data_IF_201969012828
#
_entry.id   IF_201969012828
#
_cell.length_a   1.000
_cell.length_b   1.000
_cell.length_c   1.000
_cell.angle_alpha   90.00
_cell.angle_beta   90.00
_cell.angle_gamma   90.00
#
_symmetry.space_group_name_H-M   'P 1'
#
loop_
_entity.id
_entity.type
_entity.pdbx_description
1 polymer ?
#
# COMPACT_ATOMS: atom_id res chain seq x y z
N UNK A 1 -15.99 -0.78 -28.06
CA UNK A 1 -16.05 -1.31 -27.16
C UNK A 1 -15.07 -1.73 -26.01
N UNK A 2 -16.07 -1.24 -25.00
CA UNK A 2 -14.78 -1.24 -23.77
C UNK A 2 -15.00 -2.89 -23.11
N UNK A 3 -14.13 -3.32 -23.15
CA UNK A 3 -13.94 -4.63 -22.31
C UNK A 3 -14.20 -4.16 -21.04
N UNK A 4 -15.43 -4.47 -20.10
CA UNK A 4 -15.53 -4.32 -18.89
C UNK A 4 -15.07 -5.47 -18.42
N UNK A 5 -13.62 -5.27 -18.21
CA UNK A 5 -12.90 -6.87 -17.39
C UNK A 5 -14.87 -6.36 -16.03
N UNK A 6 -14.63 -7.53 -16.43
CA UNK A 6 -15.29 -8.10 -15.21
C UNK A 6 -13.80 -8.62 -13.87
N UNK A 7 -13.18 -6.95 -13.59
CA UNK A 7 -12.38 -7.34 -11.82
C UNK A 7 -13.62 -7.75 -10.94
N UNK A 8 -13.00 -8.94 -9.98
CA UNK A 8 -13.61 -9.60 -9.33
C UNK A 8 -13.33 -7.85 -8.03
N UNK A 9 -14.32 -8.28 -7.52
CA UNK A 9 -14.74 -7.36 -6.32
C UNK A 9 -13.93 -7.83 -5.15
N UNK A 10 -12.87 -8.42 -5.19
CA UNK A 10 -11.96 -8.78 -4.34
C UNK A 10 -10.91 -10.31 -5.00
N UNK A 11 -9.57 -9.77 -4.20
CA UNK A 11 -8.85 -10.75 -4.56
C UNK A 11 -8.68 -11.82 -3.26
N UNK A 12 -8.49 -12.97 -3.27
CA UNK A 12 -7.79 -13.80 -1.97
C UNK A 12 -5.86 -13.56 -2.35
N UNK A 13 -5.73 -13.38 -1.20
CA UNK A 13 -4.06 -13.55 -0.59
C UNK A 13 -3.51 -14.43 0.21
N UNK A 14 -2.74 -14.89 -0.42
CA UNK A 14 -1.69 -15.83 0.49
C UNK A 14 -0.27 -15.45 0.40
N UNK A 15 0.42 -15.13 1.45
CA UNK A 15 2.25 -15.15 1.20
C UNK A 15 3.02 -16.16 1.31
N UNK A 16 2.50 -17.61 0.91
CA UNK A 16 2.65 -18.38 -0.03
C UNK A 16 2.41 -19.00 -0.74
N UNK A 17 2.66 -20.23 -1.59
CA UNK A 17 1.67 -20.95 -2.42
C UNK A 17 1.02 -21.79 -1.77
N UNK A 18 -0.10 -22.07 -2.02
CA UNK A 18 -1.18 -22.86 -0.88
C UNK A 18 -0.98 -24.36 -1.59
N UNK A 19 -0.61 -24.54 -2.78
CA UNK A 19 -0.06 -25.92 -3.48
C UNK A 19 1.28 -26.39 -2.59
N UNK A 20 2.14 -25.48 -2.10
CA UNK A 20 3.94 -25.77 -1.59
C UNK A 20 3.17 -26.06 0.04
N UNK A 21 2.44 -24.88 0.54
CA UNK A 21 2.09 -24.94 1.95
C UNK A 21 0.98 -24.75 1.82
N UNK A 22 0.11 -25.74 2.37
CA UNK A 22 -1.43 -26.09 2.51
C UNK A 22 -1.94 -25.30 3.77
N UNK A 23 -1.25 -24.59 4.66
CA UNK A 23 -0.87 -23.87 5.57
C UNK A 23 -1.24 -22.78 5.94
N UNK A 24 -0.88 -21.94 4.94
CA UNK A 24 -1.03 -20.86 4.40
C UNK A 24 -2.61 -19.84 4.69
N UNK A 25 -2.33 -18.77 5.32
CA UNK A 25 -3.46 -18.28 5.64
C UNK A 25 -4.21 -17.92 4.25
N UNK A 26 -5.23 -17.84 4.16
CA UNK A 26 -6.38 -17.32 3.07
C UNK A 26 -6.40 -15.99 3.46
N UNK A 27 -6.61 -14.82 3.06
CA UNK A 27 -7.25 -13.60 3.34
C UNK A 27 -7.91 -12.74 1.83
N UNK A 28 -9.38 -12.99 2.25
CA UNK A 28 -9.90 -12.57 1.27
C UNK A 28 -10.63 -10.74 1.45
N UNK A 29 -9.80 -9.90 0.39
CA UNK A 29 -9.77 -8.58 0.54
C UNK A 29 -10.45 -7.89 -0.48
N UNK A 30 -11.71 -7.17 -0.36
CA UNK A 30 -12.74 -6.37 -0.94
C UNK A 30 -12.34 -5.41 -1.30
N UNK A 31 -12.38 -4.90 -3.04
CA UNK A 31 -12.41 -3.50 -3.98
C UNK A 31 -13.43 -3.44 -4.64
N UNK A 32 -14.61 -3.03 -3.90
CA UNK A 32 -15.49 -2.33 -4.58
C UNK A 32 -15.42 -1.20 -4.00
N UNK A 33 -16.13 -0.38 -4.81
CA UNK A 33 -15.54 1.44 -4.47
C UNK A 33 -16.03 1.91 -2.89
N UNK A 34 -16.97 1.02 -1.89
CA UNK A 34 -17.00 1.43 -0.60
C UNK A 34 -15.44 0.64 0.48
N UNK A 35 -14.69 -0.54 -0.37
CA UNK A 35 -13.79 -0.70 0.53
C UNK A 35 -12.70 -0.10 -0.13
N UNK A 36 -12.58 0.16 -0.91
CA UNK A 36 -11.45 1.38 -1.70
C UNK A 36 -11.33 2.75 -1.21
N UNK A 37 -12.77 3.46 -0.57
CA UNK A 37 -12.87 4.32 -0.19
C UNK A 37 -12.22 4.30 1.70
N UNK A 38 -12.62 3.14 2.01
CA UNK A 38 -12.60 3.42 3.47
C UNK A 38 -10.81 2.69 3.40
N UNK A 39 -10.49 1.81 3.01
CA UNK A 39 -8.56 1.65 2.48
C UNK A 39 -8.31 3.10 2.42
N UNK A 40 -8.26 3.59 1.14
CA UNK A 40 -7.55 4.94 1.16
C UNK A 40 -8.17 5.99 2.75
N UNK A 41 -9.16 5.92 3.36
CA UNK A 41 -9.28 7.03 4.30
C UNK A 41 -8.10 6.35 5.65
N UNK A 42 -8.16 4.99 5.68
CA UNK A 42 -7.32 4.34 6.45
C UNK A 42 -6.32 4.11 6.22
N UNK A 43 -5.27 4.23 5.11
CA UNK A 43 -3.81 3.91 4.55
C UNK A 43 -3.68 5.32 4.26
N UNK A 44 -4.07 6.48 4.32
CA UNK A 44 -3.83 8.08 4.00
C UNK A 44 -2.24 8.21 4.55
N UNK A 45 -1.25 8.63 3.90
CA UNK A 45 -0.12 8.97 4.00
C UNK A 45 0.75 8.22 4.72
N UNK A 46 0.97 6.82 4.56
CA UNK A 46 0.91 5.16 5.33
C UNK A 46 2.37 5.66 4.48
N UNK A 47 2.16 6.11 3.60
CA UNK A 47 3.74 6.11 2.34
C UNK A 47 5.15 7.16 3.19
N UNK A 48 4.37 8.29 3.65
CA UNK A 48 5.34 9.04 3.70
C UNK A 48 5.22 8.95 5.46
N UNK A 49 4.76 8.38 6.35
CA UNK A 49 4.93 8.17 7.87
C UNK A 49 5.97 6.57 7.81
N UNK A 50 6.12 6.22 6.48
CA UNK A 50 6.93 4.78 6.68
C UNK A 50 8.31 4.94 6.27
N UNK A 51 8.29 6.74 5.65
CA UNK A 51 9.89 6.77 5.00
C UNK A 51 9.95 7.87 6.53
N UNK A 52 9.56 8.26 7.27
CA UNK A 52 9.78 9.17 8.36
C UNK A 52 9.87 8.46 8.98
N UNK A 53 9.40 7.22 9.71
CA UNK A 53 9.97 6.31 10.21
C UNK A 53 11.41 5.41 10.14
N UNK A 54 11.44 5.20 9.12
CA UNK A 54 13.27 4.72 8.64
C UNK A 54 13.95 6.06 8.35
N UNK A 55 13.62 6.74 8.12
CA UNK A 55 14.35 8.12 8.35
C UNK A 55 15.09 7.78 9.86
N UNK A 56 14.12 8.04 10.75
CA UNK A 56 14.03 8.00 12.36
C UNK A 56 14.49 6.83 12.82
N UNK A 57 14.62 5.91 12.21
CA UNK A 57 15.36 4.32 12.84
C UNK A 57 17.01 4.33 12.29
N UNK A 58 17.32 4.74 11.15
CA UNK A 58 18.85 5.33 10.19
C UNK A 58 19.22 6.14 10.83
N UNK A 59 18.48 7.24 11.55
CA UNK A 59 18.78 8.31 12.64
C UNK A 59 19.40 8.22 14.17
N UNK A 60 18.76 7.13 14.69
CA UNK A 60 18.64 6.54 16.23
C UNK A 60 20.45 6.31 16.59
N UNK A 61 20.73 6.93 17.42
CA UNK A 61 22.21 6.83 17.25
C UNK A 61 22.00 5.79 18.90
N UNK A 62 21.02 5.62 19.69
CA UNK A 62 20.85 5.10 20.87
C UNK A 62 19.97 3.40 20.37
N UNK A 63 19.87 2.36 21.51
CA UNK A 63 18.73 1.23 21.11
C UNK A 63 18.01 1.86 21.45
N UNK A 64 16.96 2.77 22.44
CA UNK A 64 16.16 3.10 23.22
C UNK A 64 15.72 4.29 21.80
N UNK A 65 15.86 4.85 20.94
CA UNK A 65 15.11 5.65 19.77
C UNK A 65 15.48 4.39 18.66
N UNK A 66 15.87 3.19 18.37
CA UNK A 66 16.07 2.20 17.32
C UNK A 66 14.64 1.79 17.55
N UNK A 67 14.39 1.28 19.05
CA UNK A 67 12.93 0.82 19.76
C UNK A 67 11.81 1.54 19.45
N UNK A 68 11.81 2.84 19.77
CA UNK A 68 10.71 3.73 19.16
C UNK A 68 10.52 3.82 17.62
N UNK A 69 11.42 3.80 16.63
CA UNK A 69 11.15 3.72 15.26
C UNK A 69 11.15 2.94 14.59
N UNK A 70 11.51 1.56 15.47
CA UNK A 70 10.67 0.07 15.23
C UNK A 70 9.37 0.02 15.84
N UNK A 71 8.87 0.80 16.76
CA UNK A 71 7.83 0.50 17.97
C UNK A 71 6.53 1.45 16.86
N UNK A 72 7.28 2.60 16.30
CA UNK A 72 6.35 3.43 15.22
C UNK A 72 5.94 2.75 14.21
N UNK A 73 6.97 2.15 13.43
CA UNK A 73 6.88 1.39 12.10
C UNK A 73 5.91 0.27 12.67
N UNK A 74 5.73 -0.69 13.36
CA UNK A 74 4.88 -1.68 13.86
C UNK A 74 3.52 -1.81 13.86
N UNK A 75 3.12 -0.18 14.32
CA UNK A 75 1.81 0.65 14.17
C UNK A 75 1.62 0.93 13.10
N UNK A 76 2.40 1.57 12.54
CA UNK A 76 1.90 1.85 11.34
C UNK A 76 1.45 0.46 10.15
N UNK A 77 2.23 -0.24 10.30
CA UNK A 77 2.05 -1.88 9.63
C UNK A 77 0.25 -2.37 10.30
N UNK A 78 0.79 -2.60 11.45
CA UNK A 78 -0.56 -2.76 11.86
C UNK A 78 -2.25 -2.29 11.27
N UNK A 79 -1.80 -0.54 11.59
CA UNK A 79 -2.81 0.32 10.66
C UNK A 79 -3.29 -0.09 9.54
N UNK A 80 -2.17 -0.71 8.55
CA UNK A 80 -2.45 -0.56 7.28
C UNK A 80 -3.23 -1.97 6.71
N UNK A 81 -2.19 -2.73 7.27
CA UNK A 81 -2.19 -4.17 7.95
C UNK A 81 -4.30 -5.04 8.04
N UNK A 82 -4.43 -4.13 9.26
CA UNK A 82 -5.64 -4.54 9.65
C UNK A 82 -6.85 -3.60 8.58
N UNK A 83 -6.68 -2.62 7.72
CA UNK A 83 -7.32 -2.40 7.05
C UNK A 83 -7.68 -2.84 6.13
N UNK A 84 -6.79 -3.84 5.46
CA UNK A 84 -7.26 -4.95 4.31
C UNK A 84 -7.81 -5.91 5.32
N UNK A 85 -7.75 -6.57 5.90
CA UNK A 85 -7.81 -7.87 6.60
C UNK A 85 -8.05 -7.99 7.95
N UNK A 86 -8.52 -6.78 8.68
CA UNK A 86 -9.26 -6.42 10.00
C UNK A 86 -8.07 -6.98 10.85
N UNK A 87 -8.63 -6.83 12.31
CA UNK A 87 -7.50 -7.16 13.09
C UNK A 87 -7.30 -8.70 13.50
N UNK A 88 -8.60 -9.34 13.32
CA UNK A 88 -8.56 -11.06 13.53
C UNK A 88 -7.54 -11.14 12.25
N UNK A 89 -7.79 -11.13 11.44
CA UNK A 89 -6.85 -11.31 10.16
C UNK A 89 -5.10 -11.21 10.49
N UNK A 90 -4.81 -9.68 11.08
CA UNK A 90 -3.80 -9.59 11.10
C UNK A 90 -3.31 -10.28 12.29
N UNK A 91 -3.95 -10.68 13.63
CA UNK A 91 -3.48 -11.46 14.30
C UNK A 91 -3.12 -12.53 13.81
N UNK A 92 -3.95 -13.31 13.16
CA UNK A 92 -3.58 -14.60 12.45
C UNK A 92 -2.60 -14.71 11.41
N UNK A 93 -2.34 -13.37 10.68
CA UNK A 93 -1.14 -12.95 10.37
C UNK A 93 0.02 -13.34 11.26
N UNK A 94 0.08 -12.93 12.19
CA UNK A 94 1.48 -12.72 13.49
C UNK A 94 1.47 -14.31 13.45
N UNK A 95 0.32 -14.84 14.27
CA UNK A 95 0.67 -16.46 14.53
C UNK A 95 0.71 -17.18 13.71
N UNK A 96 0.55 -17.06 12.40
CA UNK A 96 1.01 -18.16 11.24
C UNK A 96 2.73 -17.69 11.07
N UNK A 97 2.72 -16.77 10.96
CA UNK A 97 4.41 -16.05 10.84
C UNK A 97 5.44 -16.47 12.32
N UNK A 98 4.92 -16.76 13.07
CA UNK A 98 6.38 -17.29 14.30
C UNK A 98 5.44 -18.73 14.49
N UNK A 99 4.88 -19.66 13.44
CA UNK A 99 4.66 -20.94 13.64
C UNK A 99 4.14 -21.40 15.18
N UNK A 100 4.91 -22.60 15.44
CA UNK A 100 4.84 -22.62 16.92
C UNK A 100 5.40 -22.42 17.65
N UNK A 101 6.23 -21.71 17.92
CA UNK A 101 6.91 -20.62 18.73
C UNK A 101 5.01 -19.52 19.15
N UNK A 102 4.54 -19.47 18.47
CA UNK A 102 3.48 -18.24 18.79
C UNK A 102 3.82 -16.83 17.63
N UNK A 103 2.72 -15.96 17.90
CA UNK A 103 3.10 -14.96 17.37
C UNK A 103 3.84 -14.00 17.57
N UNK A 104 4.64 -13.88 16.11
CA UNK A 104 5.95 -13.19 16.18
C UNK A 104 5.53 -11.29 16.61
N UNK A 105 6.82 -11.14 17.30
CA UNK A 105 6.45 -9.52 17.66
C UNK A 105 6.39 -8.79 17.10
N UNK A 106 5.94 -7.57 16.37
CA UNK A 106 6.04 -6.83 14.96
C UNK A 106 7.02 -5.84 15.10
N UNK A 107 7.92 -4.93 16.23
CA UNK A 107 8.49 -4.14 16.35
C UNK A 107 10.30 -5.26 15.96
N UNK A 108 10.25 -6.41 16.22
CA UNK A 108 11.15 -7.05 16.00
C UNK A 108 11.22 -7.88 14.31
N UNK A 109 10.11 -7.71 13.72
CA UNK A 109 9.82 -7.86 12.26
C UNK A 109 9.55 -7.37 11.62
N UNK A 110 10.60 -5.59 11.77
CA UNK A 110 9.70 -4.89 10.95
C UNK A 110 10.02 -5.14 9.12
N UNK A 111 11.27 -5.98 8.98
CA UNK A 111 11.45 -6.03 7.23
C UNK A 111 10.23 -6.92 6.56
N UNK A 112 10.25 -8.14 7.41
CA UNK A 112 9.20 -9.27 6.52
C UNK A 112 7.21 -8.56 6.89
N UNK A 113 7.38 -7.29 8.10
CA UNK A 113 5.68 -7.60 8.05
C UNK A 113 6.22 -5.70 7.11
N UNK A 114 6.84 -5.15 6.55
CA UNK A 114 7.10 -4.33 5.55
C UNK A 114 6.46 -4.81 4.14
N UNK A 115 6.98 -6.37 3.92
CA UNK A 115 6.95 -6.74 2.49
C UNK A 115 5.33 -7.02 2.27
N UNK A 116 4.95 -7.56 3.09
CA UNK A 116 3.28 -7.61 3.62
C UNK A 116 2.67 -6.43 3.35
N UNK A 117 2.77 -5.66 3.99
CA UNK A 117 2.35 -3.90 3.84
C UNK A 117 2.39 -3.22 2.51
N UNK A 118 3.61 -3.29 2.15
CA UNK A 118 4.13 -2.99 0.36
C UNK A 118 3.17 -3.91 -0.76
N UNK A 119 2.96 -5.35 0.03
CA UNK A 119 1.75 -5.98 -1.01
C UNK A 119 0.33 -5.58 -0.71
N UNK A 120 -0.38 -5.02 0.40
CA UNK A 120 -1.20 -4.35 0.39
C UNK A 120 -1.72 -2.93 -0.35
N UNK A 121 -0.25 -1.96 -0.01
CA UNK A 121 -0.31 -0.66 -0.64
C UNK A 121 -0.45 -1.33 -2.21
N UNK A 122 0.65 -2.15 -2.50
CA UNK A 122 0.40 -2.27 -4.15
C UNK A 122 -0.53 -3.05 -5.03
N UNK A 123 -1.79 -3.53 -4.41
CA UNK A 123 -2.84 -4.15 -4.10
C UNK A 123 -3.62 -2.79 -4.47
N UNK A 124 -3.54 -1.95 -3.71
CA UNK A 124 -4.76 -0.80 -3.44
C UNK A 124 -4.55 -0.33 -4.85
N UNK A 125 -3.36 0.28 -4.84
CA UNK A 125 -2.94 1.61 -6.01
C UNK A 125 -3.32 0.41 -7.27
N UNK A 126 -3.38 -0.75 -7.44
CA UNK A 126 -3.71 -1.30 -9.15
C UNK A 126 -5.52 -1.14 -8.78
N UNK A 127 -6.12 -1.22 -8.33
CA UNK A 127 -7.60 -0.48 -7.60
C UNK A 127 -7.70 0.19 -7.88
N UNK A 128 -7.59 1.47 -6.88
CA UNK A 128 -7.88 2.57 -6.74
C UNK A 128 -7.38 3.70 -8.11
N UNK A 129 -7.93 4.72 -8.32
CA UNK A 129 -7.88 5.79 -9.54
C UNK A 129 -6.34 6.73 -9.16
N UNK A 130 -5.47 7.32 -10.02
CA UNK A 130 -4.85 7.92 -9.87
C UNK A 130 -5.14 9.05 -9.07
N UNK A 131 -6.28 9.79 -9.14
CA UNK A 131 -6.88 10.91 -8.48
C UNK A 131 -7.01 10.76 -6.79
N UNK A 132 -7.44 9.45 -6.66
CA UNK A 132 -7.98 9.05 -5.05
C UNK A 132 -6.63 8.38 -4.62
N UNK A 133 -5.37 7.88 -5.64
CA UNK A 133 -3.74 7.42 -4.61
C UNK A 133 -3.15 9.17 -4.35
N UNK A 134 -3.53 10.39 -5.38
CA UNK A 134 -3.03 11.29 -5.67
C UNK A 134 -3.38 12.23 -3.55
N UNK A 135 -4.63 12.36 -3.93
CA UNK A 135 -5.51 13.02 -2.55
C UNK A 135 -4.98 12.21 -0.97
N UNK A 136 -4.73 10.75 -1.09
CA UNK A 136 -4.46 10.19 -0.04
C UNK A 136 -2.89 10.10 0.52
N UNK A 137 -2.11 10.52 -0.73
CA UNK A 137 -0.94 10.07 -0.53
C UNK A 137 -0.03 9.48 -0.83
N UNK A 138 -0.90 8.56 -1.53
CA UNK A 138 0.03 7.02 -2.06
C UNK A 138 0.68 7.22 -3.40
N UNK A 139 0.65 7.98 -4.49
CA UNK A 139 1.14 8.22 -5.55
C UNK A 139 2.63 8.39 -5.28
N UNK A 140 3.68 8.21 -5.73
CA UNK A 140 4.90 7.94 -6.25
C UNK A 140 5.06 9.68 -6.65
N UNK A 141 5.58 10.45 -5.61
CA UNK A 141 5.61 11.54 -6.15
C UNK A 141 5.97 12.08 -7.33
N UNK A 142 7.38 11.06 -7.62
CA UNK A 142 8.05 11.36 -9.45
C UNK A 142 6.99 10.79 -9.96
N UNK A 143 5.84 10.13 -10.03
CA UNK A 143 5.10 10.30 -11.22
C UNK A 143 4.32 10.37 -11.03
N UNK A 144 3.76 11.53 -10.54
CA UNK A 144 3.05 12.79 -10.42
C UNK A 144 3.60 13.38 -11.17
N UNK A 145 4.70 14.17 -11.08
CA UNK A 145 5.21 15.08 -11.25
C UNK A 145 5.80 15.05 -13.17
N UNK A 146 5.77 13.47 -13.01
CA UNK A 146 5.65 13.42 -14.61
C UNK A 146 4.53 13.22 -15.72
N UNK A 147 3.50 12.48 -15.22
CA UNK A 147 2.13 12.61 -15.36
C UNK A 147 1.97 14.29 -15.60
N UNK A 148 1.53 14.92 -14.98
CA UNK A 148 1.57 17.06 -14.67
C UNK A 148 2.48 17.14 -16.08
N UNK A 149 3.81 17.10 -16.27
CA UNK A 149 4.70 17.38 -17.18
C UNK A 149 4.12 16.96 -18.49
N UNK A 150 4.03 15.59 -18.56
CA UNK A 150 3.27 14.94 -19.92
C UNK A 150 2.11 15.42 -20.31
N UNK A 151 0.71 15.94 -19.34
CA UNK A 151 -0.29 16.10 -19.62
C UNK A 151 -0.12 18.50 -19.72
N UNK A 152 0.33 19.16 -19.69
CA UNK A 152 1.32 20.12 -19.49
C UNK A 152 1.61 20.06 -21.30
N UNK A 153 2.46 19.39 -21.35
CA UNK A 153 3.23 19.03 -23.19
C UNK A 153 2.18 18.79 -24.36
N UNK A 154 1.25 17.70 -23.64
CA UNK A 154 0.16 17.29 -24.82
C UNK A 154 -1.02 18.56 -24.70
N UNK A 155 -1.39 19.87 -23.68
CA UNK A 155 -1.74 20.58 -23.65
C UNK A 155 -1.34 21.88 -24.92
N UNK A 156 0.07 21.99 -23.75
CA UNK A 156 0.63 22.73 -25.23
C UNK A 156 0.87 22.61 -26.59
N UNK A 157 1.06 21.53 -26.69
CA UNK A 157 1.04 20.86 -28.08
C UNK A 157 -0.54 21.11 -29.10
N UNK A 158 -1.66 20.71 -28.63
CA UNK A 158 -2.72 21.18 -29.01
C UNK A 158 -3.30 22.26 -29.18
N UNK A 159 -2.61 23.18 -28.27
CA UNK A 159 -2.41 24.52 -28.41
C UNK A 159 -1.99 25.37 -29.75
N UNK A 160 -0.82 24.72 -29.87
CA UNK A 160 0.26 25.07 -31.03
C UNK A 160 -0.52 24.92 -32.13
N UNK A 161 -1.13 23.38 -32.21
CA UNK A 161 -1.70 23.00 -33.62
C UNK A 161 -3.12 23.66 -34.10
N UNK A 162 -3.79 24.35 -32.88
CA UNK A 162 -5.40 25.34 -32.87
C UNK A 162 -4.60 26.45 -33.43
N UNK A 163 -3.64 27.11 -33.01
CA UNK A 163 -3.15 28.24 -33.81
C UNK A 163 -2.23 27.96 -35.07
N UNK A 164 -2.16 26.86 -35.78
CA UNK A 164 -1.81 26.97 -37.05
C UNK A 164 -3.07 26.27 -38.39
N UNK A 165 -3.62 25.95 -37.86
CA UNK A 165 -5.20 25.48 -38.17
C UNK A 165 -6.00 26.31 -38.37
N UNK A 166 -6.09 27.55 -37.60
CA UNK A 166 -7.23 29.16 -38.23
C UNK A 166 -6.32 29.59 -39.32
N UNK A 167 -7.06 29.31 -40.34
CA UNK A 167 -6.54 29.90 -41.66
C UNK A 167 -7.89 29.99 -42.42
#
# INVERSE_FOLDING_TARGET
MELLKNIRAYEDVFFEDPEENPDTPRFRVWFDDKHIEEYLAKVGNAIDRAQANEQMAREADTPEKAAEANAAQARLMKRTISAFIGTEGWEQLLAWMGGDEGPIAPEENIRILGEVFATFLSMLARHATSEQLMACGLAYRERADQVQALNRAQRRAKAKRKKKGGK
#
